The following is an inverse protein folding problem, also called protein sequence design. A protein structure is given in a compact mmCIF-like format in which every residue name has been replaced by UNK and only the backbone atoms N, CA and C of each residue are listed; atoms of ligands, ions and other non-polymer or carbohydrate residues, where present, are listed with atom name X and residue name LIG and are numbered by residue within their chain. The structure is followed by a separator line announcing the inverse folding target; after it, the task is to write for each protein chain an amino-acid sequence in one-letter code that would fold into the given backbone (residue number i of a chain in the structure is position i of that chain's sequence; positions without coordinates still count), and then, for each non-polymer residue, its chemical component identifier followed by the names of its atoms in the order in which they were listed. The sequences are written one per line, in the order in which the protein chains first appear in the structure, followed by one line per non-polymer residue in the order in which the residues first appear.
data_IF_997015259567
#
_entry.id   IF_997015259567
#
_cell.length_a   1.000
_cell.length_b   1.000
_cell.length_c   1.000
_cell.angle_alpha   90.00
_cell.angle_beta   90.00
_cell.angle_gamma   90.00
#
_symmetry.space_group_name_H-M   'P 1'
#
loop_
_entity.id
_entity.type
_entity.pdbx_description
1 polymer ?
#
# COMPACT_ATOMS: atom_id res chain seq x y z
N UNK A 1 -13.31 8.24 22.01
CA UNK A 1 -13.48 7.57 21.40
C UNK A 1 -15.11 8.00 20.43
N UNK A 2 -15.60 8.97 19.77
CA UNK A 2 -16.93 9.21 19.41
C UNK A 2 -17.33 7.82 18.93
N UNK A 3 -18.83 7.68 19.29
CA UNK A 3 -19.34 6.42 19.29
C UNK A 3 -19.90 6.65 17.42
N UNK A 4 -19.57 5.32 16.97
CA UNK A 4 -19.86 5.17 15.23
C UNK A 4 -19.14 5.82 14.68
N UNK A 5 -18.02 6.10 15.04
CA UNK A 5 -16.75 6.62 14.36
C UNK A 5 -16.16 5.39 13.63
N UNK A 6 -15.96 5.51 12.19
CA UNK A 6 -14.91 4.76 11.49
C UNK A 6 -13.64 4.88 11.40
N UNK A 7 -12.46 4.39 11.44
CA UNK A 7 -11.23 5.11 11.83
C UNK A 7 -10.44 4.17 10.30
N UNK A 8 -9.35 4.92 9.56
CA UNK A 8 -9.04 4.68 8.89
C UNK A 8 -6.85 5.49 8.84
N UNK A 9 -5.90 4.65 7.84
CA UNK A 9 -5.00 5.46 8.06
C UNK A 9 -4.62 5.25 6.50
N UNK A 10 -3.56 6.21 6.11
CA UNK A 10 -3.38 5.82 4.67
C UNK A 10 -1.36 5.40 4.95
N UNK A 11 -0.95 3.93 4.39
CA UNK A 11 0.32 3.80 4.52
C UNK A 11 0.64 3.45 6.14
N UNK A 12 1.52 4.01 6.21
CA UNK A 12 2.12 4.26 8.29
C UNK A 12 0.76 3.94 9.03
N UNK A 13 -0.11 5.08 8.54
CA UNK A 13 -1.20 5.40 9.04
C UNK A 13 -2.23 4.65 9.65
N UNK A 14 -1.87 3.63 8.99
CA UNK A 14 -2.92 2.34 9.33
C UNK A 14 -2.43 1.71 10.39
N UNK A 15 -0.79 1.81 10.66
CA UNK A 15 -0.19 1.22 12.29
C UNK A 15 -0.42 2.10 13.06
N UNK A 16 -0.74 3.26 12.68
CA UNK A 16 -1.10 4.30 13.63
C UNK A 16 -2.54 4.22 14.20
N UNK A 17 -3.75 4.32 13.46
CA UNK A 17 -4.93 3.69 13.35
C UNK A 17 -5.29 2.40 14.05
N UNK A 18 -4.46 1.76 14.25
CA UNK A 18 -4.70 0.17 14.62
C UNK A 18 -4.31 0.34 16.07
N UNK A 19 -3.63 1.41 16.52
CA UNK A 19 -2.51 1.27 18.07
C UNK A 19 -3.69 2.50 18.52
N UNK A 20 -3.72 3.79 18.13
CA UNK A 20 -4.43 4.52 18.72
C UNK A 20 -5.97 4.59 18.94
N UNK A 21 -6.66 4.08 17.94
CA UNK A 21 -7.95 3.82 17.77
C UNK A 21 -8.87 2.84 17.75
N UNK A 22 -7.91 1.99 17.79
CA UNK A 22 -8.32 0.64 17.95
C UNK A 22 -7.97 -0.59 19.47
N UNK A 23 -6.63 0.35 19.34
CA UNK A 23 -5.84 -0.39 20.82
C UNK A 23 -5.66 -1.49 20.71
N UNK A 24 -5.35 -2.74 19.36
CA UNK A 24 -5.44 -3.57 19.04
C UNK A 24 -3.88 -4.34 20.04
N UNK A 25 -2.93 -3.38 19.54
CA UNK A 25 -1.58 -3.46 20.34
C UNK A 25 -1.16 -2.15 21.25
N UNK A 26 -0.19 -2.17 22.02
CA UNK A 26 0.25 -1.33 22.63
C UNK A 26 1.26 -0.57 21.46
N UNK A 27 1.84 0.55 21.81
CA UNK A 27 2.10 1.34 21.26
C UNK A 27 3.77 1.61 20.87
N UNK A 28 4.45 0.84 21.89
CA UNK A 28 5.30 -0.02 21.98
C UNK A 28 6.07 -1.18 20.75
N UNK A 29 4.55 -1.64 21.07
CA UNK A 29 4.60 -2.60 19.78
C UNK A 29 4.87 -1.98 18.29
N UNK A 30 3.77 -0.86 17.96
CA UNK A 30 3.95 -0.21 16.79
C UNK A 30 4.97 0.76 16.62
N UNK A 31 5.73 1.28 17.66
CA UNK A 31 7.07 2.13 17.29
C UNK A 31 8.30 0.84 16.54
N UNK A 32 8.46 -0.25 17.49
CA UNK A 32 9.20 -1.59 17.08
C UNK A 32 8.76 -1.89 15.55
N UNK A 33 7.47 -2.20 15.02
CA UNK A 33 7.68 -2.48 13.79
C UNK A 33 7.38 -1.65 12.72
N UNK A 34 7.20 -0.10 12.94
CA UNK A 34 7.48 0.71 11.89
C UNK A 34 8.70 1.09 11.78
N UNK A 35 9.55 1.13 12.92
CA UNK A 35 10.96 1.05 12.52
C UNK A 35 11.74 -0.26 12.13
N UNK A 36 11.02 -1.15 12.08
CA UNK A 36 11.50 -2.96 11.79
C UNK A 36 11.19 -2.64 9.79
N UNK A 37 9.69 -2.39 9.84
CA UNK A 37 9.03 -1.80 8.63
C UNK A 37 10.25 -0.96 7.56
N UNK A 38 10.70 0.05 8.11
CA UNK A 38 11.12 0.96 7.88
C UNK A 38 13.20 0.64 7.52
N UNK A 39 13.59 -0.20 8.27
CA UNK A 39 14.64 -0.66 8.20
C UNK A 39 14.60 -1.99 7.15
N UNK A 40 13.57 -2.64 7.01
CA UNK A 40 13.97 -3.81 5.99
C UNK A 40 14.05 -3.09 4.55
N UNK A 41 12.77 -2.26 4.41
CA UNK A 41 12.70 -1.57 3.50
C UNK A 41 14.00 -0.70 2.97
N UNK A 42 14.46 -0.29 3.66
CA UNK A 42 16.27 0.69 3.49
C UNK A 42 16.79 -0.60 3.01
N UNK A 43 17.17 -1.24 3.68
CA UNK A 43 18.55 -2.53 3.38
C UNK A 43 17.86 -3.58 1.80
N UNK A 44 16.67 -3.47 1.64
CA UNK A 44 16.06 -3.65 0.58
C UNK A 44 16.98 -2.98 -0.91
N UNK A 45 17.31 -1.91 -0.78
CA UNK A 45 17.27 -1.30 -2.05
C UNK A 45 18.78 -0.82 -2.04
N UNK A 46 19.63 -1.14 -3.35
CA UNK A 46 21.04 -0.82 -3.74
C UNK A 46 21.36 0.39 -3.49
N UNK A 47 22.43 0.83 -2.57
CA UNK A 47 23.05 2.28 -2.56
C UNK A 47 24.62 2.80 -2.89
N UNK A 48 24.39 4.12 -3.44
CA UNK A 48 25.89 3.79 -3.79
C UNK A 48 26.89 4.27 -2.35
N UNK A 49 28.56 4.49 -2.92
CA UNK A 49 29.14 5.03 -1.55
C UNK A 49 28.78 6.36 -0.71
N UNK A 50 27.74 6.78 -1.22
CA UNK A 50 27.03 8.48 -0.33
C UNK A 50 26.21 7.87 0.23
N UNK A 51 25.64 6.18 0.35
CA UNK A 51 24.22 6.24 0.63
C UNK A 51 23.11 6.47 -0.11
N UNK A 52 23.17 6.90 -1.04
CA UNK A 52 21.86 7.54 -2.26
C UNK A 52 21.58 6.09 -2.95
N UNK A 53 20.35 6.11 -3.04
CA UNK A 53 19.57 5.17 -3.57
C UNK A 53 19.12 5.78 -5.29
N UNK A 54 19.12 4.61 -6.27
CA UNK A 54 18.94 5.50 -7.48
C UNK A 54 17.17 5.39 -7.58
N UNK A 55 16.34 5.12 -6.63
CA UNK A 55 14.99 5.07 -6.70
C UNK A 55 14.44 6.66 -5.97
N UNK A 56 13.45 7.15 -6.47
CA UNK A 56 12.14 8.27 -5.90
C UNK A 56 10.89 7.60 -6.29
N UNK A 57 10.05 8.87 -5.33
CA UNK A 57 8.63 8.69 -5.28
C UNK A 57 8.33 9.91 -5.81
N UNK A 58 7.38 10.17 -6.77
CA UNK A 58 6.57 11.23 -7.10
C UNK A 58 4.88 11.16 -7.39
N UNK A 59 4.14 12.22 -7.33
CA UNK A 59 2.54 12.13 -7.40
C UNK A 59 2.52 12.44 -8.70
N UNK A 60 1.99 11.79 -9.57
CA UNK A 60 0.91 11.97 -10.64
C UNK A 60 -0.04 12.37 -10.71
N UNK A 61 -0.61 13.19 -11.71
CA UNK A 61 -1.90 13.87 -11.92
C UNK A 61 -2.61 13.85 -13.05
N UNK A 62 -2.89 13.23 -14.01
CA UNK A 62 -3.35 12.11 -15.19
C UNK A 62 -4.47 13.46 -15.54
N UNK A 63 -4.97 13.69 -14.60
CA UNK A 63 -6.35 14.98 -15.42
C UNK A 63 -5.82 16.28 -15.88
N UNK A 64 -4.52 16.52 -15.38
CA UNK A 64 -3.59 17.58 -16.03
C UNK A 64 -3.17 17.16 -17.27
N UNK A 65 -3.32 16.52 -17.98
CA UNK A 65 -2.45 16.07 -19.32
C UNK A 65 -3.78 15.07 -20.47
N UNK A 66 -4.87 15.04 -19.46
CA UNK A 66 -6.04 14.24 -20.66
C UNK A 66 -5.64 12.40 -20.23
N UNK A 67 -5.18 12.13 -19.24
CA UNK A 67 -5.44 10.88 -19.14
C UNK A 67 -6.40 10.42 -18.05
N UNK A 68 -7.10 9.67 -18.31
CA UNK A 68 -8.37 9.06 -17.76
C UNK A 68 -7.54 7.74 -16.54
N UNK A 69 -8.33 7.19 -15.52
CA UNK A 69 -8.21 6.41 -14.67
C UNK A 69 -8.11 4.76 -15.69
N UNK A 70 -8.67 4.80 -16.61
CA UNK A 70 -8.44 3.51 -16.80
C UNK A 70 -7.37 3.18 -17.74
N UNK A 71 -6.29 4.23 -18.43
CA UNK A 71 -5.64 4.44 -19.08
C UNK A 71 -4.21 5.09 -18.49
N UNK A 72 -4.09 5.58 -17.41
CA UNK A 72 -3.02 5.45 -16.08
C UNK A 72 -1.91 5.08 -16.12
N UNK A 73 -2.21 3.71 -16.41
CA UNK A 73 -1.59 1.98 -15.64
C UNK A 73 -0.78 1.85 -16.82
N UNK A 74 -0.99 1.92 -18.04
CA UNK A 74 -0.72 1.62 -18.88
C UNK A 74 -0.32 2.99 -20.02
N UNK A 75 -0.72 3.94 -19.74
CA UNK A 75 0.68 5.08 -19.85
C UNK A 75 2.11 5.23 -19.08
N UNK A 76 1.64 5.04 -17.72
CA UNK A 76 3.00 4.54 -16.87
C UNK A 76 4.06 3.53 -17.57
N UNK A 77 3.43 2.49 -17.87
CA UNK A 77 3.67 1.17 -18.03
C UNK A 77 5.09 1.54 -19.86
N UNK A 78 4.02 2.31 -20.41
CA UNK A 78 4.63 2.69 -21.96
C UNK A 78 5.81 3.36 -21.20
N UNK A 79 6.30 4.64 -20.84
CA UNK A 79 6.96 5.37 -20.35
C UNK A 79 7.99 4.54 -19.65
N UNK A 80 7.63 3.39 -18.97
CA UNK A 80 8.56 2.58 -18.55
C UNK A 80 9.53 1.63 -19.64
N UNK A 81 8.64 1.29 -20.67
CA UNK A 81 9.27 0.56 -21.83
C UNK A 81 9.82 1.19 -23.17
N UNK A 82 9.45 2.64 -22.87
CA UNK A 82 10.22 3.20 -23.90
C UNK A 82 11.49 3.67 -23.33
N UNK A 83 11.82 3.97 -21.90
CA UNK A 83 12.90 4.53 -21.16
C UNK A 83 13.81 3.52 -20.93
N UNK A 84 13.21 2.12 -20.97
CA UNK A 84 13.75 1.07 -20.42
C UNK A 84 14.17 1.36 -18.95
N UNK A 85 13.53 1.79 -17.99
CA UNK A 85 13.62 2.38 -16.71
C UNK A 85 12.20 1.71 -15.90
N UNK A 86 12.80 1.71 -14.51
CA UNK A 86 11.65 0.79 -13.52
C UNK A 86 11.02 2.31 -13.16
N UNK A 87 9.64 2.10 -13.53
CA UNK A 87 8.10 2.62 -13.25
C UNK A 87 7.09 1.92 -12.33
N UNK A 88 6.28 2.41 -11.72
CA UNK A 88 5.21 1.29 -10.91
C UNK A 88 4.36 2.17 -10.40
N UNK A 89 2.85 2.56 -10.90
CA UNK A 89 2.05 2.91 -10.02
C UNK A 89 1.87 2.21 -8.52
N UNK A 90 2.29 2.64 -7.60
CA UNK A 90 2.00 2.23 -6.17
C UNK A 90 0.99 2.51 -5.08
N UNK A 91 0.55 3.77 -5.45
CA UNK A 91 -0.55 4.29 -4.65
C UNK A 91 -1.78 4.57 -5.60
N UNK A 92 -2.90 4.37 -5.77
CA UNK A 92 -4.40 4.84 -6.40
C UNK A 92 -4.89 5.74 -5.38
N UNK A 93 -4.30 6.93 -4.93
CA UNK A 93 -5.02 7.69 -4.04
C UNK A 93 -6.23 8.49 -4.57
N UNK A 94 -6.28 9.12 -5.22
CA UNK A 94 -7.94 9.88 -5.90
C UNK A 94 -8.31 9.40 -7.28
N UNK A 95 -9.18 8.80 -7.58
CA UNK A 95 -9.19 8.00 -8.86
C UNK A 95 -9.41 9.10 -10.09
N UNK A 96 -8.27 8.88 -11.25
CA UNK A 96 -8.30 10.45 -12.03
C UNK A 96 -7.81 11.48 -11.96
N UNK A 97 -7.25 11.12 -10.60
CA UNK A 97 -6.66 12.67 -10.24
C UNK A 97 -5.10 12.60 -9.67
N UNK A 98 -4.96 11.74 -8.77
CA UNK A 98 -4.04 11.19 -7.89
C UNK A 98 -3.17 10.03 -7.45
N UNK A 99 -1.87 9.74 -7.76
CA UNK A 99 -1.15 8.42 -8.08
C UNK A 99 0.24 8.63 -7.66
N UNK A 100 0.51 7.58 -7.06
CA UNK A 100 1.67 7.77 -6.57
C UNK A 100 2.15 6.68 -7.11
N UNK A 101 3.75 7.21 -7.51
CA UNK A 101 4.74 6.80 -8.56
C UNK A 101 5.63 6.83 -8.06
N UNK A 102 6.47 5.15 -8.02
CA UNK A 102 7.81 5.00 -7.54
C UNK A 102 8.93 4.42 -8.96
N UNK A 103 10.20 4.46 -9.19
CA UNK A 103 11.13 4.76 -9.90
C UNK A 103 12.15 4.84 -9.74
N UNK A 104 13.09 4.54 -11.03
CA UNK A 104 14.17 4.95 -11.32
C UNK A 104 14.28 6.51 -10.76
N UNK A 105 15.34 7.27 -10.58
CA UNK A 105 15.83 8.39 -11.11
C UNK A 105 15.30 8.96 -12.48
N UNK A 106 15.91 8.50 -13.36
CA UNK A 106 15.83 8.43 -15.02
C UNK A 106 14.82 8.30 -15.13
N UNK A 107 13.72 7.14 -15.09
CA UNK A 107 12.97 6.80 -15.14
C UNK A 107 11.46 8.15 -14.84
N UNK A 108 11.54 8.25 -13.91
CA UNK A 108 10.84 9.54 -13.05
C UNK A 108 10.85 10.61 -13.79
N UNK A 109 12.39 10.79 -14.70
CA UNK A 109 12.49 12.47 -15.38
C UNK A 109 11.73 12.18 -16.43
N UNK A 110 11.77 10.93 -17.31
CA UNK A 110 11.26 10.65 -18.28
C UNK A 110 10.04 10.76 -18.43
N UNK A 111 9.17 10.23 -17.56
CA UNK A 111 7.84 10.50 -16.91
C UNK A 111 7.41 11.95 -16.57
N UNK A 112 8.01 12.57 -15.97
CA UNK A 112 8.34 14.13 -15.56
C UNK A 112 7.96 14.95 -17.10
N UNK A 113 9.19 14.51 -17.63
CA UNK A 113 9.18 15.31 -18.98
C UNK A 113 7.94 14.96 -19.76
N UNK A 114 7.63 13.75 -19.99
CA UNK A 114 6.26 13.87 -21.15
C UNK A 114 5.07 13.94 -20.28
N UNK A 115 4.72 13.93 -19.37
CA UNK A 115 3.70 14.49 -18.44
C UNK A 115 3.32 16.39 -18.51
N UNK A 116 4.79 16.75 -18.60
CA UNK A 116 5.13 18.04 -18.98
C UNK A 116 4.34 18.60 -20.40
N UNK A 117 5.32 17.94 -21.34
CA UNK A 117 4.67 18.17 -22.74
C UNK A 117 3.07 18.07 -22.96
N UNK A 118 2.19 16.80 -22.39
CA UNK A 118 1.49 16.71 -22.67
C UNK A 118 0.40 17.73 -21.55
N UNK A 119 0.98 18.28 -20.38
CA UNK A 119 0.10 18.81 -19.87
C UNK A 119 0.44 20.25 -20.46
N UNK A 120 1.01 21.00 -21.40
CA UNK A 120 1.19 21.82 -22.12
C UNK A 120 0.43 21.92 -23.32
N UNK A 121 -0.08 20.51 -23.95
CA UNK A 121 -0.84 20.78 -24.87
C UNK A 121 -2.18 20.77 -24.86
N UNK A 122 -2.46 20.22 -23.01
CA UNK A 122 -3.81 19.88 -22.60
C UNK A 122 -4.87 21.33 -22.10
N UNK A 123 -3.75 22.25 -21.48
CA UNK A 123 -3.53 23.34 -20.25
C UNK A 123 -3.59 23.12 -19.26
N UNK A 124 -2.83 21.87 -18.96
CA UNK A 124 -3.11 21.84 -17.11
C UNK A 124 -1.55 22.43 -16.72
N UNK A 125 -1.82 21.76 -14.93
CA UNK A 125 -0.43 22.29 -14.58
C UNK A 125 -0.03 21.30 -13.44
N UNK A 126 1.29 21.46 -13.33
CA UNK A 126 1.96 20.68 -12.30
C UNK A 126 1.58 19.23 -12.65
N UNK A 127 1.77 18.52 -14.09
CA UNK A 127 1.43 17.03 -13.87
C UNK A 127 2.06 16.16 -13.12
N UNK A 128 2.79 16.35 -12.40
CA UNK A 128 3.82 15.74 -11.57
C UNK A 128 4.80 16.46 -10.62
N UNK A 129 5.00 15.81 -9.32
CA UNK A 129 5.78 16.45 -8.30
C UNK A 129 6.36 15.30 -7.85
N UNK A 130 7.68 15.31 -7.35
CA UNK A 130 8.52 14.49 -6.68
C UNK A 130 8.01 14.77 -5.13
N UNK A 131 7.93 13.56 -4.33
CA UNK A 131 7.83 13.85 -3.20
C UNK A 131 9.40 14.06 -2.36
N UNK A 132 9.59 14.73 -1.79
CA UNK A 132 10.73 15.47 -0.91
C UNK A 132 11.18 14.17 -0.08
N UNK A 133 12.34 14.12 0.02
CA UNK A 133 13.26 12.86 0.85
C UNK A 133 13.51 11.86 0.64
N UNK A 134 12.72 11.15 0.12
CA UNK A 134 12.30 9.82 -0.51
C UNK A 134 13.12 9.60 -1.08
N UNK A 135 13.70 8.39 -1.08
CA UNK A 135 14.75 7.19 -1.48
C UNK A 135 14.27 6.05 -1.75
N UNK A 136 13.48 5.41 -0.95
CA UNK A 136 12.96 3.99 -1.07
C UNK A 136 11.79 4.26 -2.27
N UNK A 137 11.93 3.25 -3.06
CA UNK A 137 10.43 2.76 -4.17
C UNK A 137 9.37 1.46 -3.54
N UNK A 138 8.60 2.63 -2.25
CA UNK A 138 7.70 2.52 -1.25
C UNK A 138 6.08 1.25 -1.79
N UNK A 139 5.74 0.58 -1.53
CA UNK A 139 4.73 -0.26 -2.26
C UNK A 139 5.41 -0.89 -3.66
N UNK A 140 6.27 -0.59 -3.96
CA UNK A 140 6.79 -1.16 -5.49
C UNK A 140 7.42 -2.43 -5.35
N UNK A 141 7.07 -3.44 -6.53
CA UNK A 141 7.64 -4.57 -6.32
C UNK A 141 9.13 -5.37 -6.25
N UNK A 142 10.00 -4.15 -6.26
CA UNK A 142 11.37 -3.85 -5.68
C UNK A 142 11.51 -4.24 -4.17
N UNK A 143 10.67 -3.92 -3.24
CA UNK A 143 10.22 -4.44 -1.90
C UNK A 143 10.10 -6.20 -1.97
N UNK A 144 9.27 -6.74 -2.90
CA UNK A 144 8.43 -7.58 -2.56
C UNK A 144 9.18 -9.15 -1.89
N UNK A 145 11.00 -8.50 -2.54
CA UNK A 145 11.74 -9.95 -1.12
C UNK A 145 11.95 -9.74 0.61
N UNK A 146 11.41 -8.74 1.02
CA UNK A 146 11.45 -8.13 1.97
C UNK A 146 10.08 -8.52 3.05
N UNK A 147 8.65 -9.22 2.08
CA UNK A 147 7.49 -9.46 2.88
C UNK A 147 7.48 -10.14 3.56
N UNK A 148 8.53 -11.84 3.09
CA UNK A 148 8.47 -13.10 4.02
C UNK A 148 9.10 -12.57 5.55
N UNK A 149 10.46 -11.73 5.60
CA UNK A 149 11.08 -11.40 6.78
C UNK A 149 10.33 -10.45 7.37
N UNK A 150 9.49 -9.74 6.97
CA UNK A 150 8.67 -8.38 7.49
C UNK A 150 7.08 -9.62 8.54
N UNK A 151 6.81 -10.59 7.78
CA UNK A 151 5.68 -11.18 7.98
C UNK A 151 6.22 -11.84 9.52
N UNK A 152 7.73 -12.18 9.62
CA UNK A 152 7.54 -13.04 10.50
C UNK A 152 8.06 -12.46 11.94
N UNK A 153 8.44 -10.97 11.47
CA UNK A 153 8.30 -9.98 12.57
C UNK A 153 7.06 -9.58 13.18
N UNK A 154 6.23 -9.26 12.11
CA UNK A 154 4.58 -9.20 12.79
C UNK A 154 4.01 -10.27 13.41
N UNK A 155 4.11 -10.97 13.08
CA UNK A 155 3.94 -12.94 13.65
C UNK A 155 4.31 -12.64 15.03
N UNK A 156 5.40 -12.46 15.48
CA UNK A 156 5.93 -12.37 16.54
C UNK A 156 5.62 -11.56 17.86
N UNK A 157 5.03 -10.35 17.02
CA UNK A 157 4.70 -8.96 17.86
C UNK A 157 3.30 -8.98 17.82
N UNK A 158 2.51 -9.43 17.02
CA UNK A 158 1.17 -8.61 16.87
C UNK A 158 0.54 -10.00 17.87
N UNK A 159 -0.28 -9.62 19.00
CA UNK A 159 -1.13 -10.88 19.52
C UNK A 159 -1.55 -11.73 18.89
N UNK A 160 -2.08 -13.46 19.23
CA UNK A 160 -2.36 -14.54 18.20
C UNK A 160 -3.52 -13.97 18.05
N UNK A 161 -5.02 -13.36 18.86
CA UNK A 161 -6.11 -13.07 18.67
C UNK A 161 -6.13 -11.47 19.02
N UNK A 162 -7.17 -11.01 17.94
CA UNK A 162 -7.65 -9.80 18.08
C UNK A 162 -9.10 -9.84 18.18
N UNK A 163 -9.62 -9.08 18.94
CA UNK A 163 -10.95 -8.57 19.50
C UNK A 163 -11.77 -7.85 18.55
N UNK A 164 -12.32 -8.90 17.81
CA UNK A 164 -13.27 -8.36 16.33
C UNK A 164 -13.76 -7.12 16.60
N UNK A 165 -14.62 -7.07 17.91
CA UNK A 165 -15.27 -5.96 18.17
C UNK A 165 -14.71 -4.63 18.12
N UNK A 166 -13.13 -4.80 18.15
CA UNK A 166 -12.71 -3.39 17.97
C UNK A 166 -12.45 -3.07 16.96
N UNK A 167 -12.63 -3.72 15.74
CA UNK A 167 -12.55 -3.39 14.33
C UNK A 167 -13.81 -3.42 13.34
N UNK A 168 -14.72 -4.37 13.91
CA UNK A 168 -15.96 -4.60 12.67
C UNK A 168 -16.34 -3.26 12.62
N UNK A 169 -17.22 -3.11 11.48
CA UNK A 169 -17.93 -1.47 11.18
C UNK A 169 -17.18 -0.51 11.49
N UNK A 170 -15.88 -0.49 11.92
CA UNK A 170 -15.37 0.79 12.13
C UNK A 170 -13.68 0.77 11.43
N UNK A 171 -13.08 0.09 11.41
CA UNK A 171 -11.85 0.00 10.82
C UNK A 171 -12.12 -0.01 8.90
N UNK A 172 -11.23 0.74 8.64
CA UNK A 172 -11.41 0.80 6.75
C UNK A 172 -9.90 0.56 6.37
N UNK A 173 -9.70 -0.73 6.17
CA UNK A 173 -7.85 -1.15 5.99
C UNK A 173 -7.61 -0.24 4.03
N UNK A 174 -6.32 -0.24 4.53
CA UNK A 174 -5.82 0.35 3.37
C UNK A 174 -6.07 -0.18 1.98
N UNK A 175 -6.05 -2.00 2.01
CA UNK A 175 -6.64 -2.77 0.99
C UNK A 175 -7.15 -2.48 0.18
N UNK A 176 -8.52 -2.41 0.94
CA UNK A 176 -9.88 -2.55 0.13
C UNK A 176 -10.82 -1.56 0.47
N UNK A 177 -10.28 -0.51 0.84
CA UNK A 177 -11.04 0.90 1.27
C UNK A 177 -12.35 0.79 1.90
N UNK A 178 -12.74 -0.16 2.53
CA UNK A 178 -14.46 -0.44 2.58
C UNK A 178 -14.31 -1.10 4.36
N UNK A 179 -15.08 -0.94 5.19
CA UNK A 179 -15.17 -0.71 6.39
C UNK A 179 -14.97 -2.85 6.54
N UNK A 180 -14.17 -2.73 7.78
CA UNK A 180 -13.63 -4.31 7.92
C UNK A 180 -14.90 -5.11 8.85
N UNK A 181 -15.03 -6.45 8.16
CA UNK A 181 -16.51 -7.53 8.40
C UNK A 181 -15.69 -8.83 8.47
N UNK A 182 -16.29 -9.55 9.34
CA UNK A 182 -16.13 -10.96 9.05
C UNK A 182 -16.83 -11.73 8.36
N UNK A 183 -16.96 -11.27 6.97
CA UNK A 183 -17.74 -12.09 6.16
C UNK A 183 -16.88 -12.80 5.05
N UNK A 184 -17.63 -13.57 4.47
CA UNK A 184 -17.11 -14.19 2.92
C UNK A 184 -16.53 -13.09 2.24
N UNK A 185 -17.25 -12.43 1.74
CA UNK A 185 -17.65 -11.11 0.76
C UNK A 185 -16.14 -10.36 0.67
N UNK A 186 -16.18 -9.96 1.89
CA UNK A 186 -15.10 -9.30 2.94
C UNK A 186 -13.50 -10.03 2.28
N UNK A 187 -13.48 -11.17 2.64
CA UNK A 187 -12.59 -11.62 2.33
C UNK A 187 -12.57 -12.10 0.95
N UNK A 188 -13.20 -12.15 0.25
CA UNK A 188 -13.32 -11.86 -1.26
C UNK A 188 -12.93 -11.03 -2.06
N UNK A 189 -13.10 -9.81 -1.19
CA UNK A 189 -12.46 -8.51 -2.10
C UNK A 189 -10.95 -8.33 -1.47
N UNK A 190 -10.63 -9.24 -0.37
CA UNK A 190 -9.47 -9.49 -0.47
C UNK A 190 -8.19 -9.97 -2.01
N UNK A 191 -8.87 -11.17 -2.18
CA UNK A 191 -8.58 -11.48 -2.97
C UNK A 191 -8.24 -11.31 -4.23
N UNK A 192 -9.55 -9.87 -4.76
CA UNK A 192 -9.69 -9.66 -5.61
C UNK A 192 -8.92 -8.08 -6.09
N UNK A 193 -8.16 -7.68 -4.80
CA UNK A 193 -7.06 -6.84 -4.92
C UNK A 193 -4.91 -7.72 -4.64
N UNK A 194 -5.02 -8.55 -4.15
CA UNK A 194 -3.84 -9.42 -3.75
C UNK A 194 -4.15 -10.75 -3.42
N UNK A 195 -3.12 -11.83 -4.19
CA UNK A 195 -3.23 -12.94 -3.76
C UNK A 195 -2.33 -12.97 -2.52
N UNK A 196 -3.54 -13.69 -1.87
CA UNK A 196 -3.64 -14.01 -0.31
C UNK A 196 -3.79 -15.76 -0.41
N UNK A 197 -2.66 -16.73 0.01
CA UNK A 197 -3.14 -18.20 0.02
C UNK A 197 -3.50 -18.32 1.46
N UNK A 198 -3.86 -17.56 2.31
CA UNK A 198 -4.48 -17.65 3.54
C UNK A 198 -5.65 -17.44 3.53
N UNK A 199 -6.26 -16.07 2.74
CA UNK A 199 -7.89 -16.10 2.78
C UNK A 199 -8.20 -17.01 1.62
N UNK A 200 -7.27 -17.64 0.10
CA UNK A 200 -7.47 -18.66 -0.63
C UNK A 200 -8.37 -19.83 0.34
N UNK A 201 -7.19 -20.27 0.94
CA UNK A 201 -7.88 -21.92 1.79
C UNK A 201 -8.90 -21.05 2.41
N UNK A 202 -9.39 -20.15 3.34
CA UNK A 202 -10.48 -19.90 3.95
C UNK A 202 -11.30 -19.75 3.15
N UNK A 203 -11.67 -19.60 2.03
CA UNK A 203 -12.86 -19.64 1.14
C UNK A 203 -12.55 -20.97 0.00
N UNK A 204 -12.12 -21.39 -0.54
CA UNK A 204 -12.26 -22.45 -0.97
C UNK A 204 -12.01 -23.90 -0.64
N UNK A 205 -11.44 -23.89 0.46
CA UNK A 205 -11.29 -25.44 1.36
C UNK A 205 -12.59 -25.55 1.99
N UNK A 206 -13.54 -26.33 1.39
CA UNK A 206 -14.92 -26.83 2.19
C UNK A 206 -14.86 -27.45 4.28
N UNK A 207 -15.11 -25.98 4.64
CA UNK A 207 -15.52 -26.52 6.53
C UNK A 207 -14.34 -25.23 6.76
N UNK A 208 -13.28 -24.84 5.76
CA UNK A 208 -11.99 -23.69 6.20
C UNK A 208 -12.60 -22.52 6.92
N UNK A 209 -13.53 -21.78 6.43
CA UNK A 209 -14.21 -20.69 7.09
C UNK A 209 -15.00 -20.95 8.25
N UNK A 210 -15.81 -22.05 8.52
CA UNK A 210 -16.51 -22.42 9.25
C UNK A 210 -15.91 -22.40 11.05
N UNK A 211 -14.87 -23.43 10.73
CA UNK A 211 -13.45 -23.13 11.53
C UNK A 211 -12.93 -22.40 12.13
N UNK A 212 -12.66 -21.32 11.27
CA UNK A 212 -11.75 -20.21 11.66
C UNK A 212 -13.23 -19.09 12.16
N UNK A 213 -14.36 -19.22 11.80
CA UNK A 213 -15.49 -18.50 12.43
C UNK A 213 -15.44 -19.29 13.88
N UNK A 214 -15.14 -20.32 14.79
CA UNK A 214 -15.15 -20.54 15.85
C UNK A 214 -13.87 -19.79 16.58
N UNK A 215 -13.22 -18.86 16.27
CA UNK A 215 -12.13 -18.01 16.76
C UNK A 215 -11.93 -17.45 16.12
N UNK A 216 -12.71 -15.93 16.21
CA UNK A 216 -13.31 -14.92 15.53
C UNK A 216 -11.86 -14.16 15.40
N UNK A 217 -11.51 -14.43 17.29
CA UNK A 217 -9.71 -13.41 17.23
C UNK A 217 -8.69 -13.72 16.68
N UNK A 218 -8.57 -15.14 16.11
CA UNK A 218 -7.57 -15.45 15.31
C UNK A 218 -7.75 -15.50 13.47
N UNK A 219 -9.16 -15.31 13.59
CA UNK A 219 -9.81 -14.94 12.10
C UNK A 219 -9.34 -13.67 11.12
N UNK A 220 -9.37 -12.39 12.75
CA UNK A 220 -9.53 -11.00 12.57
C UNK A 220 -8.23 -10.70 12.55
N UNK A 221 -7.29 -11.79 13.11
CA UNK A 221 -5.50 -11.02 12.87
C UNK A 221 -5.22 -11.90 11.50
N UNK A 222 -5.87 -12.78 11.03
CA UNK A 222 -5.29 -13.05 9.41
C UNK A 222 -5.46 -12.35 8.63
#
# INVERSE_FOLDING_TARGET
LVPGAAFAGHSLGEYDALAAYAEVFPLEIVLDLVFQRGSTMHSLVPRDEKGRSNYRMGALRPNQFGIDDAHVVEYVESIAQASGEFLQIVNFNLAGQQYAVAGTVAGLKALEEDAAKRAAEHGGKRPFMYVPGIDVPFHSTVLRSGVADFRTKLDERIPAEIDPAKLVGRYIPNLVARPFELTREFAQSILDVVPSETVRVLLEVPGAWDAALANPGALTRT
#
